data_IF_619491998548
#
_entry.id   IF_619491998548
#
_cell.length_a   1.000
_cell.length_b   1.000
_cell.length_c   1.000
_cell.angle_alpha   90.00
_cell.angle_beta   90.00
_cell.angle_gamma   90.00
#
_symmetry.space_group_name_H-M   'P 1'
#
loop_
_entity.id
_entity.type
_entity.pdbx_description
1 polymer ?
#
# COMPACT_ATOMS: atom_id res chain seq x y z
N UNK A 1 2.30 1.14 -6.81
CA UNK A 1 0.79 0.20 -6.98
C UNK A 1 -0.17 1.13 -7.01
N UNK A 2 -1.62 0.13 -7.55
CA UNK A 2 -2.55 1.06 -7.14
C UNK A 2 -3.78 -0.19 -6.62
N UNK A 3 -4.76 0.71 -5.74
CA UNK A 3 -5.51 0.54 -4.84
C UNK A 3 -7.09 0.48 -5.34
N UNK A 4 -7.67 -0.43 -5.71
CA UNK A 4 -9.14 -0.46 -5.87
C UNK A 4 -10.19 -0.74 -4.88
N UNK A 5 -11.34 -0.36 -4.64
CA UNK A 5 -11.93 -0.65 -3.91
C UNK A 5 -13.16 -1.38 -5.02
N UNK A 6 -13.62 -2.38 -4.24
CA UNK A 6 -14.30 -3.28 -4.78
C UNK A 6 -15.75 -3.07 -4.47
N UNK A 7 -16.75 -3.37 -5.28
CA UNK A 7 -18.08 -3.53 -4.78
C UNK A 7 -18.69 -4.82 -4.15
N UNK A 8 -19.75 -4.34 -3.16
CA UNK A 8 -20.69 -5.28 -2.47
C UNK A 8 -20.42 -6.96 -2.49
N UNK A 9 -20.98 -6.81 -4.08
CA UNK A 9 -21.35 -8.14 -4.49
C UNK A 9 -20.34 -8.70 -4.77
N UNK A 10 -18.84 -8.77 -4.61
CA UNK A 10 -17.95 -9.41 -5.34
C UNK A 10 -18.06 -11.28 -4.67
N UNK A 11 -17.29 -11.56 -5.67
CA UNK A 11 -17.47 -13.12 -5.37
C UNK A 11 -15.99 -13.49 -5.17
N UNK A 12 -16.02 -14.56 -4.03
CA UNK A 12 -14.41 -15.41 -3.14
C UNK A 12 -13.72 -13.99 -2.48
N UNK A 13 -12.40 -14.26 -2.77
CA UNK A 13 -11.43 -13.62 -2.09
C UNK A 13 -10.43 -13.67 -2.79
N UNK A 14 -9.74 -12.48 -3.31
CA UNK A 14 -8.63 -12.33 -3.90
C UNK A 14 -7.35 -13.35 -3.00
N UNK A 15 -6.42 -13.66 -3.63
CA UNK A 15 -5.27 -14.24 -3.17
C UNK A 15 -4.16 -13.58 -3.98
N UNK A 16 -3.15 -12.91 -3.01
CA UNK A 16 -2.13 -12.18 -3.81
C UNK A 16 -1.20 -13.47 -4.90
N UNK A 17 -1.13 -12.97 -5.49
CA UNK A 17 0.53 -14.42 -6.01
C UNK A 17 -0.53 -15.37 -7.10
N UNK A 18 -1.82 -14.84 -7.42
CA UNK A 18 -2.84 -15.63 -8.16
C UNK A 18 -3.02 -15.12 -9.11
N UNK A 19 -2.85 -15.51 -10.61
CA UNK A 19 -2.92 -15.44 -11.86
C UNK A 19 -4.31 -14.10 -12.12
N UNK A 20 -4.20 -12.94 -12.26
CA UNK A 20 -5.54 -11.95 -11.50
C UNK A 20 -5.71 -11.43 -13.35
N UNK A 21 -6.90 -11.24 -13.70
CA UNK A 21 -7.07 -10.31 -14.72
C UNK A 21 -8.49 -9.30 -14.58
N UNK A 22 -8.31 -7.70 -14.99
CA UNK A 22 -8.95 -6.71 -14.89
C UNK A 22 -9.45 -6.58 -16.58
N UNK A 23 -10.74 -6.75 -16.68
CA UNK A 23 -11.54 -6.52 -18.34
C UNK A 23 -11.43 -5.05 -18.21
N UNK A 24 -10.61 -4.09 -19.29
CA UNK A 24 -10.25 -3.10 -19.78
C UNK A 24 -10.51 -2.65 -20.57
N UNK A 25 -11.98 -2.33 -21.13
CA UNK A 25 -12.61 -1.76 -21.93
C UNK A 25 -12.24 -3.43 -23.25
N UNK A 26 -13.17 -4.11 -22.57
CA UNK A 26 -13.46 -5.61 -23.53
C UNK A 26 -12.22 -6.53 -23.57
N UNK A 27 -10.95 -5.96 -23.34
CA UNK A 27 -9.73 -6.81 -22.64
C UNK A 27 -8.78 -7.04 -21.83
N UNK A 28 -8.96 -8.62 -21.63
CA UNK A 28 -9.00 -9.09 -20.08
C UNK A 28 -6.85 -8.43 -19.77
N UNK A 29 -6.77 -7.59 -18.97
CA UNK A 29 -5.31 -7.37 -18.83
C UNK A 29 -4.95 -8.13 -17.67
N UNK A 30 -3.71 -8.14 -17.70
CA UNK A 30 -3.11 -9.22 -16.17
C UNK A 30 -2.76 -8.43 -15.33
N UNK A 31 -2.38 -8.72 -13.57
CA UNK A 31 -1.99 -7.75 -13.30
C UNK A 31 -1.92 -8.13 -11.81
N UNK A 32 -0.98 -8.21 -10.90
CA UNK A 32 -0.75 -8.83 -10.18
C UNK A 32 -1.37 -8.38 -8.49
N UNK A 33 -2.03 -9.24 -8.00
CA UNK A 33 -2.44 -8.89 -6.38
C UNK A 33 -1.58 -8.46 -5.51
N UNK A 34 -1.31 -8.01 -5.06
CA UNK A 34 -0.04 -7.53 -3.80
C UNK A 34 -0.67 -7.70 -2.62
N UNK A 35 -1.50 -7.08 -2.31
CA UNK A 35 -2.82 -7.28 -1.19
C UNK A 35 -4.34 -7.43 -1.23
N UNK A 36 -5.50 -7.93 -0.62
CA UNK A 36 -6.63 -7.97 -0.20
C UNK A 36 -6.87 -7.58 1.14
N UNK A 37 -7.45 -6.66 1.33
CA UNK A 37 -8.41 -6.47 2.51
C UNK A 37 -10.06 -6.58 2.58
N UNK A 38 -10.32 -7.91 2.85
CA UNK A 38 -11.55 -7.83 2.67
C UNK A 38 -12.66 -7.04 3.68
N UNK A 39 -12.31 -6.89 4.43
CA UNK A 39 -13.40 -5.92 5.88
C UNK A 39 -13.44 -4.66 4.93
N UNK A 40 -12.47 -4.01 3.98
CA UNK A 40 -12.87 -3.13 3.54
C UNK A 40 -13.24 -2.65 1.71
N UNK A 41 -13.00 -4.08 1.90
CA UNK A 41 -12.86 -4.38 0.16
C UNK A 41 -12.03 -3.71 -0.72
N UNK A 42 -10.54 -3.70 -0.35
CA UNK A 42 -9.24 -3.11 -0.68
C UNK A 42 -8.67 -3.62 -1.48
N UNK A 43 -8.26 -3.84 -2.77
CA UNK A 43 -7.32 -4.90 -3.69
C UNK A 43 -6.27 -4.00 -3.83
N UNK A 44 -5.67 -3.82 -3.72
CA UNK A 44 -3.64 -3.32 -3.97
C UNK A 44 -3.48 -4.41 -5.26
N UNK A 45 -2.90 -4.25 -6.36
CA UNK A 45 -2.58 -4.49 -7.69
C UNK A 45 -1.23 -3.96 -7.81
N UNK A 46 -0.35 -4.48 -8.70
CA UNK A 46 0.62 -4.26 -9.39
C UNK A 46 0.07 -4.27 -10.61
N UNK A 47 0.94 -3.29 -11.37
CA UNK A 47 0.85 -3.04 -12.92
C UNK A 47 1.96 -4.01 -13.59
N UNK A 48 2.06 -4.92 -14.61
CA UNK A 48 2.93 -5.38 -15.16
C UNK A 48 4.10 -4.28 -16.12
N UNK A 49 5.13 -4.61 -16.45
CA UNK A 49 6.26 -3.59 -16.51
C UNK A 49 5.90 -3.15 -17.78
N UNK A 50 5.11 -3.94 -18.43
CA UNK A 50 4.77 -2.92 -19.32
C UNK A 50 3.64 -1.79 -19.72
N UNK A 51 2.94 -1.88 -18.34
CA UNK A 51 1.61 -1.46 -18.36
C UNK A 51 0.25 -2.09 -18.57
N UNK A 52 -0.73 -1.34 -18.81
CA UNK A 52 -1.90 -1.87 -19.37
C UNK A 52 -2.33 -1.10 -20.38
N UNK A 53 -2.93 -1.85 -21.56
CA UNK A 53 -3.96 -1.21 -22.68
C UNK A 53 -5.50 -0.48 -21.91
N UNK A 54 -4.98 0.99 -21.94
CA UNK A 54 -6.32 1.62 -21.30
C UNK A 54 -6.14 2.01 -20.31
N UNK A 55 -7.77 2.49 -19.80
CA UNK A 55 -7.70 3.53 -18.65
C UNK A 55 -8.52 2.57 -17.64
N UNK A 56 -7.96 2.30 -16.58
CA UNK A 56 -9.08 1.88 -15.23
C UNK A 56 -10.09 2.57 -15.13
N UNK A 57 -11.19 2.11 -14.81
CA UNK A 57 -12.77 3.14 -14.72
C UNK A 57 -13.28 2.00 -13.31
N UNK A 58 -14.26 2.98 -12.68
CA UNK A 58 -15.41 1.86 -12.43
C UNK A 58 -16.10 0.75 -12.90
N UNK A 59 -16.66 0.03 -12.50
CA UNK A 59 -17.39 -1.18 -13.41
C UNK A 59 -16.74 -2.12 -14.39
N UNK A 60 -15.02 -2.00 -14.25
CA UNK A 60 -14.49 -2.67 -14.96
C UNK A 60 -14.15 -4.23 -13.68
N UNK A 61 -14.44 -5.27 -14.59
CA UNK A 61 -14.27 -6.49 -13.12
C UNK A 61 -12.99 -6.72 -13.24
N UNK A 62 -12.91 -7.01 -11.74
CA UNK A 62 -11.27 -7.88 -11.57
C UNK A 62 -11.75 -9.23 -11.34
N UNK A 63 -11.01 -10.09 -12.24
CA UNK A 63 -11.14 -11.83 -12.18
C UNK A 63 -9.64 -12.32 -12.03
N UNK A 64 -10.25 -13.60 -10.84
CA UNK A 64 -8.90 -14.44 -10.73
C UNK A 64 -9.44 -15.87 -11.05
N UNK A 65 -9.14 -16.44 -12.03
CA UNK A 65 -9.68 -17.44 -12.15
C UNK A 65 -11.18 -17.37 -12.36
N UNK A 66 -12.21 -18.87 -12.55
CA UNK A 66 -13.58 -18.60 -12.70
C UNK A 66 -14.41 -18.91 -11.26
N UNK A 67 -13.90 -18.31 -10.20
CA UNK A 67 -14.35 -18.52 -8.89
C UNK A 67 -14.78 -17.03 -8.11
N UNK A 68 -13.75 -16.18 -8.17
CA UNK A 68 -13.32 -14.80 -8.11
C UNK A 68 -13.69 -13.40 -8.59
N UNK A 69 -14.55 -13.10 -8.28
CA UNK A 69 -14.49 -11.82 -9.14
C UNK A 69 -15.14 -10.29 -8.98
N UNK A 70 -15.11 -9.52 -8.57
CA UNK A 70 -15.74 -7.54 -8.16
C UNK A 70 -15.27 -7.02 -9.23
N UNK A 71 -16.29 -6.18 -9.27
CA UNK A 71 -16.33 -4.77 -10.06
C UNK A 71 -15.97 -3.60 -9.20
N UNK A 72 -15.07 -2.74 -10.25
CA UNK A 72 -14.39 -1.55 -9.62
C UNK A 72 -15.14 -0.61 -9.52
N UNK A 73 -15.63 -0.06 -7.65
CA UNK A 73 -16.71 0.78 -6.99
C UNK A 73 -16.26 2.23 -8.06
N UNK A 74 -17.42 3.00 -8.02
CA UNK A 74 -17.48 4.30 -8.26
C UNK A 74 -16.54 4.97 -7.42
N UNK A 75 -15.56 5.68 -8.16
CA UNK A 75 -14.44 6.41 -7.15
C UNK A 75 -13.27 5.68 -6.94
N UNK A 76 -13.70 4.81 -6.90
CA UNK A 76 -12.77 3.56 -6.15
C UNK A 76 -11.38 3.21 -6.41
N UNK A 77 -10.51 4.10 -7.30
CA UNK A 77 -9.34 3.97 -7.96
C UNK A 77 -8.41 4.66 -7.27
N UNK A 78 -7.48 4.45 -6.17
CA UNK A 78 -6.36 4.95 -5.46
C UNK A 78 -5.55 4.44 -6.47
N UNK A 79 -4.20 5.80 -7.14
CA UNK A 79 -2.95 5.55 -8.15
C UNK A 79 -1.65 5.78 -6.53
N UNK A 80 -1.27 4.98 -6.34
CA UNK A 80 -0.22 5.37 -5.28
C UNK A 80 1.45 5.33 -6.09
N UNK A 81 2.15 6.63 -5.58
CA UNK A 81 3.37 6.51 -5.60
C UNK A 81 4.54 6.78 -4.74
N UNK A 82 5.15 5.34 -4.45
CA UNK A 82 6.04 5.19 -3.35
C UNK A 82 7.18 6.04 -4.11
N UNK A 83 7.46 7.36 -3.63
CA UNK A 83 9.14 7.78 -3.47
C UNK A 83 9.88 7.96 -2.44
N UNK A 84 11.39 7.59 -2.79
CA UNK A 84 11.99 7.35 -2.17
C UNK A 84 12.68 9.06 -2.01
N UNK A 85 12.51 9.79 -0.91
CA UNK A 85 13.40 11.31 -1.22
C UNK A 85 14.90 10.70 -0.65
N UNK A 86 15.86 11.19 -1.52
CA UNK A 86 17.24 11.26 -0.80
C UNK A 86 17.52 12.41 -0.54
N UNK A 87 18.29 12.67 0.49
CA UNK A 87 19.09 14.08 1.05
C UNK A 87 17.79 15.78 0.37
N UNK A 88 17.36 15.41 1.19
CA UNK A 88 16.71 16.77 0.85
C UNK A 88 15.54 17.39 1.55
N UNK A 89 15.38 18.86 1.69
CA UNK A 89 13.84 19.44 2.13
C UNK A 89 13.23 19.35 1.38
N UNK A 90 12.67 18.22 0.16
CA UNK A 90 11.45 18.39 -0.30
C UNK A 90 10.59 18.24 0.27
N UNK A 91 9.31 18.54 0.21
CA UNK A 91 7.84 18.03 0.98
C UNK A 91 6.68 18.02 0.10
N UNK A 92 6.19 17.24 -0.23
CA UNK A 92 5.16 17.03 -0.77
C UNK A 92 3.97 17.14 0.02
N UNK A 93 2.77 17.83 -0.66
CA UNK A 93 1.69 18.52 0.32
C UNK A 93 0.19 18.00 -0.77
N UNK A 94 -0.97 18.00 0.10
CA UNK A 94 -1.89 17.30 -1.00
C UNK A 94 -2.16 18.97 -1.99
N UNK A 95 -2.50 18.78 -2.70
CA UNK A 95 -2.84 19.73 -3.77
C UNK A 95 -1.46 20.21 -4.64
N UNK A 96 -0.33 19.61 -4.53
CA UNK A 96 0.75 19.72 -5.17
C UNK A 96 0.67 19.59 -6.85
N UNK A 97 1.32 20.20 -7.62
CA UNK A 97 1.53 19.29 -8.59
C UNK A 97 2.66 19.07 -9.35
N UNK A 98 2.97 17.52 -9.78
CA UNK A 98 4.37 17.38 -10.13
C UNK A 98 3.98 16.88 -11.71
N UNK A 99 4.95 16.82 -12.41
CA UNK A 99 4.79 16.35 -13.81
C UNK A 99 5.64 15.15 -13.82
N UNK A 100 5.06 14.43 -14.35
CA UNK A 100 5.14 12.32 -14.78
C UNK A 100 5.42 12.80 -16.40
N UNK A 101 6.39 12.65 -16.98
CA UNK A 101 6.01 11.92 -18.25
C UNK A 101 5.43 13.26 -19.19
N UNK A 102 5.40 14.47 -18.73
CA UNK A 102 5.06 15.96 -19.92
C UNK A 102 3.50 15.46 -19.11
N UNK A 103 3.33 15.19 -18.08
CA UNK A 103 1.89 15.16 -17.84
C UNK A 103 1.58 15.84 -16.42
N UNK A 104 0.72 16.76 -15.93
CA UNK A 104 0.79 17.36 -14.85
C UNK A 104 -0.50 16.07 -13.78
N UNK A 105 0.16 15.85 -12.73
CA UNK A 105 -0.49 15.29 -11.55
C UNK A 105 -0.94 15.69 -10.58
N UNK A 106 -1.75 15.79 -9.87
CA UNK A 106 -2.75 17.06 -8.58
C UNK A 106 -2.38 15.32 -8.05
N UNK A 107 -1.24 16.17 -6.13
CA UNK A 107 -1.71 14.92 -5.68
C UNK A 107 -2.79 14.92 -4.96
N UNK A 108 -3.29 14.02 -4.48
CA UNK A 108 -4.53 14.06 -3.60
C UNK A 108 -4.14 13.81 -2.09
N UNK A 109 -3.52 12.99 -1.62
CA UNK A 109 -2.74 13.02 -0.54
C UNK A 109 -1.11 12.29 -0.26
N UNK A 110 -0.69 12.94 0.92
CA UNK A 110 0.94 12.61 1.53
C UNK A 110 0.63 11.85 2.31
N UNK A 111 1.46 10.79 2.52
CA UNK A 111 0.93 9.56 3.81
C UNK A 111 2.41 9.05 3.76
N UNK A 112 3.16 8.79 5.34
CA UNK A 112 3.98 8.29 5.17
C UNK A 112 4.09 7.14 5.19
N UNK A 113 5.05 5.97 4.30
CA UNK A 113 5.17 4.64 4.21
C UNK A 113 5.45 4.40 6.16
N UNK A 114 5.99 4.48 7.11
CA UNK A 114 6.41 4.42 8.22
C UNK A 114 5.05 4.41 8.47
N UNK A 115 4.23 5.49 8.64
CA UNK A 115 3.15 5.77 9.19
C UNK A 115 1.49 4.62 8.96
N UNK A 116 1.88 3.85 7.92
CA UNK A 116 1.03 2.80 7.45
C UNK A 116 1.67 1.48 8.03
N UNK A 117 3.45 0.97 7.90
CA UNK A 117 3.82 0.10 8.29
C UNK A 117 2.89 -0.65 9.36
N UNK A 118 2.57 -1.86 9.48
CA UNK A 118 2.12 -2.61 10.45
C UNK A 118 3.47 -4.00 10.76
N UNK A 119 3.34 -3.85 12.15
CA UNK A 119 4.35 -4.94 12.76
C UNK A 119 3.05 -6.20 13.01
N UNK A 120 2.18 -6.54 13.19
CA UNK A 120 0.69 -6.81 13.45
C UNK A 120 -0.07 -6.40 12.72
N UNK A 121 -0.97 -7.69 12.02
CA UNK A 121 -2.46 -6.81 11.62
C UNK A 121 -3.28 -6.07 12.38
N UNK A 122 -3.21 -4.67 11.55
CA UNK A 122 -3.92 -3.85 12.47
C UNK A 122 -3.33 -3.21 13.69
N UNK A 123 -1.70 -3.36 13.75
CA UNK A 123 -1.08 -2.85 15.10
C UNK A 123 0.37 -2.12 13.90
N UNK A 124 -0.23 -0.80 14.19
CA UNK A 124 0.85 -0.24 13.39
C UNK A 124 2.05 0.35 14.17
N UNK A 125 3.31 0.47 13.75
CA UNK A 125 4.48 1.02 14.11
C UNK A 125 4.82 2.08 14.49
N UNK A 126 4.14 3.41 14.07
CA UNK A 126 3.50 4.64 14.86
C UNK A 126 3.23 4.78 15.68
N UNK A 127 2.50 3.30 16.30
CA UNK A 127 1.94 4.10 17.71
C UNK A 127 2.78 3.04 18.52
N UNK A 128 3.78 2.83 18.42
CA UNK A 128 5.19 2.38 19.12
C UNK A 128 6.19 3.26 19.62
N UNK A 129 6.28 3.63 18.11
CA UNK A 129 7.83 4.73 18.25
C UNK A 129 7.69 4.99 16.95
N UNK A 130 8.24 6.38 16.79
CA UNK A 130 8.73 7.22 15.92
C UNK A 130 9.02 6.57 14.92
N UNK A 131 9.56 7.28 13.61
CA UNK A 131 10.44 6.34 12.52
C UNK A 131 11.78 6.40 12.76
N UNK A 132 12.65 5.63 12.82
CA UNK A 132 14.36 5.35 13.44
C UNK A 132 14.70 6.66 11.95
N UNK A 133 15.56 7.25 12.61
CA UNK A 133 16.17 8.54 11.98
C UNK A 133 17.41 8.17 11.91
N UNK A 134 18.54 9.41 12.32
CA UNK A 134 19.86 9.57 12.22
C UNK A 134 20.48 9.97 13.56
N UNK A 135 20.68 9.24 14.34
CA UNK A 135 21.79 10.13 15.62
C UNK A 135 22.54 10.94 15.61
N UNK A 136 22.28 12.12 16.69
CA UNK A 136 23.44 12.95 16.29
C UNK A 136 24.62 12.89 15.98
N UNK A 137 25.32 11.80 16.42
CA UNK A 137 26.62 10.94 16.30
C UNK A 137 26.78 11.27 14.74
N UNK A 138 26.20 10.09 13.76
CA UNK A 138 26.21 10.04 12.72
C UNK A 138 25.64 10.77 11.98
N UNK A 139 25.03 11.79 12.26
CA UNK A 139 24.57 13.32 11.62
C UNK A 139 26.06 14.10 11.53
N UNK A 140 26.81 14.64 12.60
CA UNK A 140 27.45 15.21 12.91
C UNK A 140 28.61 14.18 12.01
N UNK A 141 28.91 13.47 11.78
CA UNK A 141 29.78 12.52 10.73
C UNK A 141 29.26 12.25 9.45
N UNK A 142 28.44 13.12 9.12
CA UNK A 142 27.97 13.36 7.80
C UNK A 142 26.74 12.08 7.07
N UNK A 143 26.99 11.21 7.95
CA UNK A 143 26.55 9.66 7.55
C UNK A 143 24.71 9.79 7.59
N UNK A 144 24.13 9.13 7.60
CA UNK A 144 22.45 9.28 7.69
C UNK A 144 21.86 7.75 8.08
N UNK A 145 20.68 7.56 8.90
CA UNK A 145 20.21 6.04 9.25
C UNK A 145 20.42 5.30 9.58
N UNK A 146 20.90 5.54 11.24
CA UNK A 146 21.81 4.70 11.82
C UNK A 146 20.96 3.99 12.38
N UNK A 147 19.52 4.50 12.85
CA UNK A 147 18.97 4.07 14.47
C UNK A 147 17.69 2.79 13.61
N UNK A 148 17.74 1.88 14.63
CA UNK A 148 16.76 0.82 14.23
C UNK A 148 16.27 0.70 15.25
N UNK A 149 15.00 0.14 15.08
CA UNK A 149 13.70 -0.24 16.21
C UNK A 149 13.96 -1.70 15.98
N UNK A 150 13.88 -2.78 17.19
CA UNK A 150 13.34 -3.93 17.72
C UNK A 150 12.47 -3.89 18.69
N UNK A 151 11.28 -4.92 18.35
CA UNK A 151 9.71 -4.61 18.75
C UNK A 151 10.30 -6.67 19.31
N UNK A 152 9.75 -6.82 20.49
CA UNK A 152 9.46 -7.87 21.13
C UNK A 152 8.16 -8.04 21.55
N UNK A 153 7.16 -8.99 20.89
CA UNK A 153 5.85 -9.19 21.03
C UNK A 153 5.52 -10.57 21.55
N UNK A 154 4.08 -10.68 22.21
CA UNK A 154 3.58 -11.54 22.25
C UNK A 154 2.37 -12.05 21.39
N UNK A 155 2.75 -12.33 20.22
CA UNK A 155 1.89 -12.58 19.51
C UNK A 155 0.54 -13.43 19.54
N UNK A 156 0.54 -14.64 20.55
CA UNK A 156 -0.57 -15.23 21.02
C UNK A 156 -1.13 -15.03 22.04
N UNK A 157 -0.85 -13.67 22.60
CA UNK A 157 -1.24 -13.38 23.96
C UNK A 157 -0.36 -14.35 25.17
N UNK A 158 0.26 -15.60 25.08
CA UNK A 158 0.44 -16.33 26.06
C UNK A 158 1.32 -15.66 27.45
N UNK A 159 1.92 -14.90 27.32
CA UNK A 159 2.77 -14.71 28.32
C UNK A 159 1.95 -13.22 28.88
N UNK A 160 1.33 -12.63 28.05
CA UNK A 160 0.60 -11.47 29.15
C UNK A 160 -0.38 -11.51 29.29
N UNK A 161 -1.40 -12.81 28.46
CA UNK A 161 -2.61 -12.59 28.13
C UNK A 161 -3.45 -11.52 27.26
N UNK A 162 -2.42 -11.04 26.55
CA UNK A 162 -3.34 -10.11 25.37
C UNK A 162 -2.21 -10.50 24.67
N UNK A 163 -2.89 -10.62 22.94
CA UNK A 163 -2.26 -11.22 21.98
C UNK A 163 -1.85 -10.16 21.50
N UNK A 164 -0.44 -9.62 20.86
CA UNK A 164 -0.02 -8.48 20.27
C UNK A 164 0.41 -7.70 21.62
N UNK A 165 0.66 -7.91 22.63
CA UNK A 165 1.01 -7.43 23.54
C UNK A 165 2.72 -6.76 23.40
N UNK A 166 3.39 -5.52 23.44
CA UNK A 166 4.66 -5.16 23.46
C UNK A 166 5.35 -5.32 24.57
N UNK A 167 5.85 -6.58 24.93
CA UNK A 167 7.29 -6.99 25.91
C UNK A 167 8.24 -5.95 26.37
N UNK A 168 8.84 -5.66 24.98
CA UNK A 168 10.12 -4.73 24.80
C UNK A 168 10.52 -4.51 23.63
N UNK A 169 10.66 -3.00 23.72
CA UNK A 169 11.30 -1.96 22.29
C UNK A 169 12.11 -1.05 22.73
#
# INVERSE_FOLDING_TARGET
>A
SIVLSIDADHVGQFVPGASTTIDIGGNAEAVDVLAWDQANRKLEIGLPSGGVTGILAAAQTVSQGSSVSGDISTGGIERRLLVSLDKGSVSFKANDVTVLSSTNVTIGSVRSEYAEREYLPGQKWINVASRPGTSKYVSDAGGYQDEMHVLVTDVDGKITGTPGAVLER
#
